data_IF_282242881330
#
_entry.id   IF_282242881330
#
_cell.length_a   1.000
_cell.length_b   1.000
_cell.length_c   1.000
_cell.angle_alpha   90.00
_cell.angle_beta   90.00
_cell.angle_gamma   90.00
#
_symmetry.space_group_name_H-M   'P 1'
#
loop_
_entity.id
_entity.type
_entity.pdbx_description
1 polymer ?
#
# COMPACT_ATOMS: atom_id res chain seq x y z
N UNK A 1 -11.85 -19.52 0.03
CA UNK A 1 -11.39 -21.09 0.42
C UNK A 1 -10.28 -21.50 0.05
N UNK A 2 -8.91 -21.63 0.73
CA UNK A 2 -7.81 -22.09 -0.09
C UNK A 2 -8.13 -23.33 0.54
N UNK A 3 -7.82 -24.67 -0.49
CA UNK A 3 -7.54 -25.70 -0.26
C UNK A 3 -6.54 -26.43 0.64
N UNK A 4 -7.07 -26.79 1.69
CA UNK A 4 -5.82 -27.57 2.60
C UNK A 4 -4.80 -28.53 1.54
N UNK A 5 -3.55 -27.33 1.67
CA UNK A 5 -2.49 -28.38 1.28
C UNK A 5 -1.17 -27.18 0.07
N UNK A 6 -2.07 -26.14 -0.12
CA UNK A 6 -1.70 -25.45 -1.01
C UNK A 6 -1.08 -23.99 -0.41
N UNK A 7 0.12 -23.29 -0.50
CA UNK A 7 0.75 -22.24 0.12
C UNK A 7 0.00 -21.29 -0.57
N UNK A 8 -0.86 -20.14 -0.64
CA UNK A 8 -0.60 -18.68 -1.11
C UNK A 8 0.51 -18.13 -1.66
N UNK A 9 0.63 -17.82 -2.51
CA UNK A 9 2.33 -16.81 -2.73
C UNK A 9 1.12 -15.43 -2.67
N UNK A 10 1.90 -14.60 -1.89
CA UNK A 10 1.59 -13.24 -2.05
C UNK A 10 2.73 -12.57 -2.41
N UNK A 11 2.99 -11.21 -2.85
CA UNK A 11 3.86 -10.32 -3.12
C UNK A 11 3.60 -9.06 -2.93
N UNK A 12 4.04 -8.56 -1.78
CA UNK A 12 4.19 -7.23 -1.22
C UNK A 12 5.26 -6.26 -1.84
N UNK A 13 4.58 -5.34 -2.80
CA UNK A 13 5.39 -4.64 -3.26
C UNK A 13 5.63 -3.13 -2.58
N UNK A 14 6.86 -2.68 -2.34
CA UNK A 14 7.34 -1.65 -1.25
C UNK A 14 7.53 -2.08 -0.15
N UNK A 15 7.67 -3.25 0.80
CA UNK A 15 8.29 -3.87 1.46
C UNK A 15 9.11 -3.39 2.87
N UNK A 16 9.75 -1.91 2.14
CA UNK A 16 10.44 -1.08 2.96
C UNK A 16 9.65 0.04 3.34
N UNK A 17 8.55 0.26 2.69
CA UNK A 17 7.75 1.67 2.97
C UNK A 17 6.89 1.09 4.73
N UNK A 18 6.17 2.41 4.94
CA UNK A 18 5.79 2.29 6.13
C UNK A 18 4.68 1.41 6.68
N UNK A 19 3.94 1.21 5.48
CA UNK A 19 2.90 0.55 5.25
C UNK A 19 3.43 -1.11 4.84
N UNK A 20 3.80 -1.00 3.87
CA UNK A 20 4.60 -2.63 2.80
C UNK A 20 5.24 -3.69 4.10
N UNK A 21 6.26 -2.91 4.94
CA UNK A 21 6.47 -3.59 5.85
C UNK A 21 5.73 -4.38 6.59
N UNK A 22 5.34 -3.33 7.40
CA UNK A 22 4.08 -4.14 8.40
C UNK A 22 3.35 -5.15 8.15
N UNK A 23 2.76 -4.71 6.68
CA UNK A 23 1.81 -5.92 5.95
C UNK A 23 3.15 -6.82 5.54
N UNK A 24 3.76 -7.04 4.84
CA UNK A 24 5.14 -7.94 4.78
C UNK A 24 5.20 -9.09 6.33
N UNK A 25 5.11 -8.33 7.27
CA UNK A 25 5.32 -8.83 8.36
C UNK A 25 4.32 -9.84 9.39
N UNK A 26 3.33 -8.76 9.22
CA UNK A 26 1.85 -9.76 9.81
C UNK A 26 1.59 -10.49 8.39
N UNK A 27 1.64 -10.73 7.28
CA UNK A 27 1.18 -11.73 6.35
C UNK A 27 1.55 -12.84 6.27
N UNK A 28 3.48 -12.34 7.01
CA UNK A 28 4.30 -13.83 7.16
C UNK A 28 3.91 -15.14 8.49
N UNK A 29 3.36 -13.73 9.57
CA UNK A 29 2.88 -14.63 10.57
C UNK A 29 2.12 -16.33 10.08
N UNK A 30 1.40 -15.81 9.56
CA UNK A 30 0.58 -16.96 8.67
C UNK A 30 1.21 -18.39 7.94
N UNK A 31 1.60 -19.46 8.68
CA UNK A 31 1.92 -20.17 7.91
C UNK A 31 1.06 -21.07 6.62
N UNK A 32 -0.20 -20.48 6.27
CA UNK A 32 -0.50 -21.05 4.87
C UNK A 32 -0.10 -20.11 3.69
N UNK A 33 0.69 -18.56 4.18
CA UNK A 33 0.86 -17.86 3.19
C UNK A 33 2.00 -17.80 2.78
N UNK A 34 3.09 -17.78 1.99
CA UNK A 34 4.02 -17.47 1.29
C UNK A 34 4.07 -16.60 0.84
N UNK A 35 4.77 -15.54 1.95
CA UNK A 35 4.67 -14.15 1.26
C UNK A 35 6.01 -13.72 0.97
N UNK A 36 6.29 -12.81 0.16
CA UNK A 36 7.65 -12.44 -0.87
C UNK A 36 7.28 -11.11 -0.36
N UNK A 37 8.29 -9.91 -0.56
CA UNK A 37 8.37 -8.34 -0.40
C UNK A 37 9.39 -7.79 -1.34
N UNK A 38 8.90 -7.25 -2.13
CA UNK A 38 10.18 -6.31 -3.06
C UNK A 38 10.57 -5.28 -2.17
N UNK A 39 11.52 -4.97 -2.40
CA UNK A 39 13.01 -3.97 -1.97
C UNK A 39 13.54 -3.29 -3.41
N UNK A 40 13.91 -2.07 -3.44
CA UNK A 40 14.42 -1.26 -4.78
C UNK A 40 16.25 -1.91 -4.63
N UNK A 41 16.30 -2.27 -3.89
CA UNK A 41 18.34 -2.12 -2.97
C UNK A 41 18.17 -4.05 -1.97
N UNK A 42 18.98 -4.84 -2.35
CA UNK A 42 19.29 -5.66 -1.82
C UNK A 42 19.72 -5.87 -0.20
N UNK A 43 20.57 -4.50 0.73
CA UNK A 43 21.37 -4.50 1.31
C UNK A 43 20.10 -3.65 2.04
N UNK A 44 18.90 -3.82 1.92
CA UNK A 44 17.44 -3.21 2.74
C UNK A 44 17.25 -4.49 3.39
N UNK A 45 17.63 -5.82 3.36
CA UNK A 45 17.82 -7.12 4.09
C UNK A 45 17.62 -6.81 5.61
N UNK A 46 19.00 -6.18 5.76
CA UNK A 46 19.45 -5.96 7.23
C UNK A 46 18.44 -5.21 8.31
N UNK A 47 17.24 -4.70 7.70
CA UNK A 47 16.56 -3.84 8.63
C UNK A 47 15.05 -5.17 8.76
N UNK A 48 15.58 -6.66 8.49
CA UNK A 48 14.69 -7.86 9.05
C UNK A 48 15.28 -9.14 9.40
N UNK A 49 14.86 -9.72 9.75
CA UNK A 49 15.33 -11.20 10.40
C UNK A 49 15.35 -11.88 9.36
N UNK A 50 16.15 -12.87 9.61
CA UNK A 50 16.88 -13.92 8.88
C UNK A 50 16.00 -14.57 7.43
N UNK A 51 14.68 -14.98 8.64
CA UNK A 51 13.54 -15.96 7.65
C UNK A 51 12.79 -14.55 6.82
N UNK A 52 12.74 -13.69 7.16
CA UNK A 52 12.17 -12.57 6.51
C UNK A 52 12.98 -11.69 5.25
N UNK A 53 14.14 -11.89 5.70
CA UNK A 53 14.95 -11.27 4.48
C UNK A 53 15.44 -12.77 3.51
N UNK A 54 15.39 -13.61 3.63
CA UNK A 54 15.33 -14.65 2.66
C UNK A 54 13.58 -14.81 2.07
N UNK A 55 12.63 -13.86 2.18
CA UNK A 55 12.17 -14.31 1.63
C UNK A 55 11.99 -12.68 0.67
N UNK A 56 13.12 -11.66 0.61
CA UNK A 56 12.87 -9.98 -0.10
C UNK A 56 13.55 -10.42 -1.59
N UNK A 57 12.83 -9.75 -2.58
CA UNK A 57 13.31 -9.52 -3.53
C UNK A 57 13.90 -8.19 -4.04
N UNK A 58 14.97 -8.07 -4.66
CA UNK A 58 15.31 -6.91 -5.44
C UNK A 58 14.83 -6.67 -6.53
N UNK A 59 14.10 -5.65 -6.78
CA UNK A 59 13.31 -5.11 -7.73
C UNK A 59 13.96 -3.34 -7.87
N UNK A 60 15.12 -3.36 -9.25
CA UNK A 60 15.46 -2.11 -8.91
C UNK A 60 14.51 -1.09 -9.23
N UNK A 61 13.48 -1.42 -10.26
CA UNK A 61 12.53 0.09 -10.91
C UNK A 61 11.36 -1.27 -11.34
N UNK A 62 10.24 -1.27 -10.64
CA UNK A 62 9.27 -1.30 -10.64
C UNK A 62 8.59 -0.43 -11.51
N UNK A 63 8.42 0.62 -12.03
CA UNK A 63 8.27 1.36 -13.47
C UNK A 63 8.51 0.51 -14.76
N UNK A 64 9.67 -0.22 -14.43
CA UNK A 64 9.95 -1.54 -16.23
C UNK A 64 9.43 -2.57 -15.90
N UNK A 65 8.74 -2.90 -17.20
CA UNK A 65 7.80 -3.81 -17.16
C UNK A 65 8.46 -5.11 -17.19
N UNK A 66 9.45 -5.34 -17.74
CA UNK A 66 10.22 -6.62 -17.60
C UNK A 66 10.79 -7.10 -16.55
N UNK A 67 11.29 -6.22 -15.35
CA UNK A 67 11.13 -6.60 -14.13
C UNK A 67 10.02 -6.98 -13.03
N UNK A 68 8.82 -6.17 -13.63
CA UNK A 68 7.58 -7.08 -13.07
C UNK A 68 7.22 -8.64 -13.40
N UNK A 69 7.20 -8.66 -15.31
CA UNK A 69 7.17 -9.47 -15.62
C UNK A 69 7.77 -10.85 -14.92
N UNK A 70 9.12 -10.62 -14.85
CA UNK A 70 10.10 -11.79 -13.99
C UNK A 70 9.84 -12.01 -13.04
N UNK A 71 8.96 -10.90 -11.61
CA UNK A 71 8.74 -11.58 -10.47
C UNK A 71 7.57 -12.09 -10.91
N UNK A 72 6.45 -12.04 -11.61
CA UNK A 72 5.49 -12.77 -11.51
C UNK A 72 5.56 -14.03 -12.36
N UNK A 73 6.78 -14.48 -13.12
CA UNK A 73 6.90 -15.46 -13.67
C UNK A 73 7.61 -16.86 -12.38
N UNK A 74 8.43 -15.69 -11.56
CA UNK A 74 9.33 -16.57 -10.82
C UNK A 74 8.61 -16.70 -9.49
N UNK A 75 7.87 -15.57 -8.64
CA UNK A 75 6.75 -15.95 -7.52
C UNK A 75 5.22 -16.46 -7.79
N UNK A 76 4.75 -16.35 -9.15
CA UNK A 76 3.87 -16.92 -9.41
C UNK A 76 2.57 -16.62 -8.30
N UNK A 77 2.51 -15.32 -7.93
CA UNK A 77 1.85 -14.54 -7.22
C UNK A 77 0.03 -15.04 -7.43
N UNK A 78 -0.52 -15.41 -6.59
CA UNK A 78 -2.04 -15.15 -6.43
C UNK A 78 -2.50 -13.79 -5.69
N UNK A 79 -1.78 -13.31 -5.00
CA UNK A 79 -1.84 -12.59 -4.28
C UNK A 79 -1.02 -10.88 -4.87
N UNK A 80 -0.98 -9.95 -5.54
CA UNK A 80 -0.44 -8.67 -5.60
C UNK A 80 -0.88 -7.51 -4.42
N UNK A 81 0.04 -6.90 -3.44
CA UNK A 81 -0.43 -6.18 -2.55
C UNK A 81 0.36 -5.26 -2.50
N UNK A 82 -0.03 -3.81 -3.27
CA UNK A 82 0.62 -2.69 -4.10
C UNK A 82 0.76 -1.98 -2.58
N UNK A 83 1.90 -1.75 -2.08
CA UNK A 83 2.10 -1.09 -0.67
C UNK A 83 3.32 0.43 -1.60
N UNK A 84 3.21 0.60 -2.75
CA UNK A 84 4.49 1.38 -3.35
C UNK A 84 3.96 2.69 -2.58
N UNK A 85 5.21 3.56 -2.30
CA UNK A 85 4.80 5.02 -2.25
C UNK A 85 6.05 5.73 -2.73
N UNK A 86 6.11 7.02 -2.89
CA UNK A 86 7.57 7.75 -2.97
C UNK A 86 7.92 8.64 -1.93
N UNK A 87 9.50 8.33 -1.97
CA UNK A 87 9.72 9.00 -0.25
C UNK A 87 9.87 10.50 -0.53
N UNK A 88 9.27 11.12 -0.32
CA UNK A 88 9.13 13.01 -0.44
C UNK A 88 9.69 13.37 -1.41
N UNK A 89 8.60 13.32 -2.26
CA UNK A 89 8.36 13.55 -3.34
C UNK A 89 8.75 15.21 -3.91
N UNK A 90 9.46 15.53 -4.20
CA UNK A 90 9.79 17.09 -4.91
C UNK A 90 8.38 17.41 -5.61
N UNK A 91 7.77 18.81 -5.46
CA UNK A 91 7.05 19.31 -6.86
C UNK A 91 7.31 18.76 -7.93
N UNK A 92 8.83 18.94 -8.91
CA UNK A 92 9.11 18.81 -9.73
C UNK A 92 9.08 17.20 -10.43
N UNK A 93 8.96 16.41 -9.58
CA UNK A 93 8.86 14.77 -9.48
C UNK A 93 8.10 14.42 -10.13
N UNK A 94 6.97 15.16 -10.88
CA UNK A 94 5.79 15.00 -11.55
C UNK A 94 5.58 13.39 -12.58
N UNK A 95 6.63 13.69 -13.09
CA UNK A 95 6.86 12.29 -14.17
C UNK A 95 7.14 11.02 -12.91
N UNK A 96 7.43 10.72 -11.97
CA UNK A 96 7.67 9.93 -11.25
C UNK A 96 6.05 9.68 -10.18
N UNK A 97 5.64 10.67 -9.94
CA UNK A 97 4.30 10.43 -9.72
C UNK A 97 3.24 10.14 -10.35
N UNK A 98 3.33 10.64 -11.80
CA UNK A 98 2.49 9.47 -13.07
C UNK A 98 2.87 7.99 -12.71
N UNK A 99 4.42 8.20 -13.05
CA UNK A 99 4.68 6.59 -13.32
C UNK A 99 4.34 5.58 -12.14
N UNK A 100 4.44 5.78 -10.73
CA UNK A 100 4.34 5.15 -9.35
C UNK A 100 2.90 5.15 -8.99
N UNK A 101 2.24 6.40 -9.00
CA UNK A 101 0.99 6.58 -8.47
C UNK A 101 -0.19 6.33 -9.31
N UNK A 102 -0.18 6.28 -10.86
CA UNK A 102 -1.24 6.52 -11.86
C UNK A 102 -0.75 5.26 -12.61
N UNK A 103 0.44 4.88 -13.50
CA UNK A 103 0.78 4.16 -14.32
C UNK A 103 0.95 2.69 -13.81
N UNK A 104 1.60 2.20 -12.36
CA UNK A 104 2.22 1.54 -12.15
C UNK A 104 0.80 0.59 -11.87
N UNK A 105 -0.23 0.48 -10.99
CA UNK A 105 -1.53 0.57 -10.94
C UNK A 105 -2.27 -0.51 -11.81
N UNK A 106 -2.65 0.13 -13.15
CA UNK A 106 -3.09 -0.43 -13.99
C UNK A 106 -1.65 -1.42 -14.67
N UNK A 107 -0.65 -1.07 -14.81
CA UNK A 107 0.19 -2.19 -15.34
C UNK A 107 0.39 -3.30 -14.40
N UNK A 108 -0.06 -3.26 -13.30
CA UNK A 108 0.00 -4.12 -11.65
C UNK A 108 -1.55 -5.39 -12.10
N UNK A 109 -2.53 -4.78 -12.27
CA UNK A 109 -4.23 -5.05 -12.73
C UNK A 109 -3.81 -5.86 -13.77
N UNK A 110 -3.43 -5.45 -15.42
CA UNK A 110 -3.06 -5.72 -16.21
C UNK A 110 -2.01 -7.31 -16.20
N UNK A 111 -0.85 -7.50 -15.34
CA UNK A 111 -0.26 -8.74 -15.09
C UNK A 111 -0.66 -9.34 -14.32
N UNK A 112 -1.75 -8.81 -13.64
CA UNK A 112 -2.56 -9.84 -12.38
C UNK A 112 -3.87 -10.56 -13.30
N UNK A 113 -4.41 -9.83 -13.83
CA UNK A 113 -5.23 -10.63 -15.02
C UNK A 113 -4.37 -11.73 -16.35
N UNK A 114 -3.34 -11.30 -16.51
CA UNK A 114 -2.76 -12.44 -17.09
C UNK A 114 -2.06 -13.69 -16.61
N UNK A 115 -1.85 -13.32 -15.43
CA UNK A 115 -1.27 -14.60 -14.38
C UNK A 115 -2.29 -14.86 -13.72
N UNK A 116 -3.66 -14.68 -13.50
CA UNK A 116 -5.29 -15.07 -12.84
C UNK A 116 -5.05 -14.88 -11.29
N UNK A 117 -4.03 -13.31 -11.26
CA UNK A 117 -3.98 -13.00 -9.83
C UNK A 117 -4.92 -11.79 -9.44
N UNK A 118 -4.90 -12.08 -8.01
CA UNK A 118 -5.47 -10.61 -7.82
C UNK A 118 -5.10 -9.29 -7.35
N UNK A 119 -5.35 -8.47 -7.31
CA UNK A 119 -4.45 -6.68 -7.13
C UNK A 119 -5.57 -6.34 -5.82
N UNK A 120 -4.16 -6.32 -4.85
CA UNK A 120 -5.14 -5.30 -3.61
C UNK A 120 -4.11 -3.95 -3.77
N UNK A 121 -4.89 -2.72 -4.40
CA UNK A 121 -4.09 -1.52 -4.82
C UNK A 121 -4.55 -0.61 -3.56
N UNK A 122 -3.70 0.11 -2.76
CA UNK A 122 -3.70 0.85 -1.76
C UNK A 122 -3.85 2.14 -1.99
N UNK A 123 -4.60 2.85 -1.99
CA UNK A 123 -5.16 4.33 -2.52
C UNK A 123 -5.63 5.27 -1.40
N UNK A 124 -5.95 6.35 -1.40
CA UNK A 124 -5.80 7.16 -0.37
C UNK A 124 -7.50 8.51 -0.38
N UNK A 125 -7.58 9.00 0.63
CA UNK A 125 -8.43 9.34 1.20
C UNK A 125 -7.95 10.67 0.69
N UNK A 126 -7.05 11.03 0.40
CA UNK A 126 -6.27 12.35 -0.18
C UNK A 126 -7.08 12.01 -1.65
N UNK A 127 -7.43 11.38 -2.29
CA UNK A 127 -8.36 11.76 -3.67
C UNK A 127 -9.30 12.69 -3.73
N UNK A 128 -9.63 13.08 -2.08
CA UNK A 128 -11.10 14.08 -2.16
C UNK A 128 -10.30 15.35 -1.11
N UNK A 129 -10.96 16.67 -1.32
CA UNK A 129 -10.06 18.23 -1.14
C UNK A 129 -10.46 18.10 -0.14
N UNK A 130 -11.38 17.06 1.25
CA UNK A 130 -11.74 17.17 2.03
C UNK A 130 -12.38 18.26 2.59
N UNK A 131 -13.25 19.59 2.09
CA UNK A 131 -13.92 20.67 1.89
C UNK A 131 -14.90 20.45 2.93
N UNK A 132 -15.92 19.08 2.48
CA UNK A 132 -17.21 18.62 3.28
C UNK A 132 -17.07 17.87 4.24
N UNK A 133 -15.81 16.79 3.94
CA UNK A 133 -15.77 15.69 4.89
C UNK A 133 -17.05 14.94 4.49
N UNK A 134 -17.27 13.22 5.47
CA UNK A 134 -18.00 12.47 5.43
C UNK A 134 -18.10 11.89 3.37
N UNK A 135 -17.12 11.89 3.31
CA UNK A 135 -17.73 11.03 1.85
C UNK A 135 -17.73 10.05 1.82
N UNK A 136 -18.27 9.35 0.39
CA UNK A 136 -18.68 8.16 0.57
C UNK A 136 -17.84 7.40 -1.24
N UNK A 137 -17.79 6.11 -1.31
CA UNK A 137 -17.59 5.87 -2.24
C UNK A 137 -18.27 5.74 -4.12
N UNK A 138 -19.08 6.64 -3.48
CA UNK A 138 -19.93 7.20 -4.98
C UNK A 138 -19.81 8.43 -4.94
N UNK A 139 -18.87 9.35 -3.72
CA UNK A 139 -18.53 10.86 -4.14
C UNK A 139 -17.84 10.80 -5.22
N UNK A 140 -17.82 12.08 -6.23
CA UNK A 140 -17.07 12.21 -7.09
C UNK A 140 -15.80 13.20 -6.69
N UNK A 141 -14.61 12.48 -6.74
CA UNK A 141 -13.09 12.94 -6.05
C UNK A 141 -12.81 14.33 -6.76
N UNK A 142 -12.44 15.08 -5.72
CA UNK A 142 -12.02 16.30 -5.97
C UNK A 142 -10.56 16.94 -5.67
N UNK A 143 -10.06 16.34 -5.47
CA UNK A 143 -8.46 16.54 -4.98
C UNK A 143 -8.11 17.31 -6.56
N UNK A 144 -7.23 18.45 -5.79
CA UNK A 144 -6.33 19.68 -6.14
C UNK A 144 -4.80 19.50 -6.67
N UNK A 145 -4.67 18.57 -5.55
CA UNK A 145 -2.80 18.36 -5.41
C UNK A 145 -2.33 17.47 -6.34
N UNK A 146 -1.16 17.57 -6.83
CA UNK A 146 -0.93 16.23 -7.68
C UNK A 146 -0.69 15.24 -7.03
N UNK A 147 -0.51 14.71 -5.49
CA UNK A 147 -0.82 13.61 -5.00
C UNK A 147 -2.01 13.16 -5.01
N UNK A 148 -2.75 13.83 -4.99
CA UNK A 148 -4.48 13.28 -4.70
C UNK A 148 -5.02 12.93 -6.28
N UNK A 149 -4.59 13.90 -7.09
CA UNK A 149 -4.97 13.71 -8.52
C UNK A 149 -4.32 12.15 -8.74
N UNK A 150 -2.62 11.89 -8.88
CA UNK A 150 -1.67 11.17 -9.43
C UNK A 150 -2.61 9.06 -8.78
N UNK A 151 -2.99 9.27 -7.24
CA UNK A 151 -3.41 8.53 -6.69
C UNK A 151 -4.84 7.90 -7.37
N UNK A 152 -5.67 9.18 -8.05
CA UNK A 152 -6.91 8.75 -8.18
C UNK A 152 -6.91 8.45 -9.25
N UNK A 153 -6.06 8.48 -10.37
CA UNK A 153 -5.90 8.22 -11.44
C UNK A 153 -5.18 7.04 -11.60
N UNK A 154 -4.74 6.48 -10.72
CA UNK A 154 -4.04 5.00 -10.70
C UNK A 154 -5.71 4.19 -9.33
N UNK A 155 -6.47 4.40 -9.64
CA UNK A 155 -7.15 3.68 -9.22
C UNK A 155 -7.89 2.52 -9.94
N UNK A 156 -8.11 1.17 -9.93
CA UNK A 156 -8.37 0.51 -10.66
C UNK A 156 -9.89 -0.57 -10.08
N UNK A 157 -10.79 -0.65 -10.95
CA UNK A 157 -12.33 -1.33 -10.75
C UNK A 157 -12.25 -2.17 -11.29
N UNK A 158 -10.82 -3.51 -11.96
CA UNK A 158 -11.59 -4.89 -12.29
C UNK A 158 -12.11 -5.57 -11.40
N UNK A 159 -12.44 -6.91 -12.18
CA UNK A 159 -13.10 -7.47 -10.96
C UNK A 159 -12.33 -8.60 -10.10
N UNK A 160 -10.92 -8.25 -11.34
CA UNK A 160 -9.86 -9.05 -9.75
C UNK A 160 -8.93 -8.25 -9.20
N UNK A 161 -9.35 -6.87 -8.77
CA UNK A 161 -8.85 -5.74 -8.44
C UNK A 161 -9.87 -5.07 -6.91
N UNK A 162 -8.91 -4.85 -6.04
CA UNK A 162 -9.77 -4.27 -4.89
C UNK A 162 -8.91 -3.23 -4.91
N UNK A 163 -9.52 -1.91 -4.36
CA UNK A 163 -8.78 -0.29 -4.42
C UNK A 163 -9.23 0.29 -3.12
N UNK A 164 -8.81 0.34 -2.06
CA UNK A 164 -9.15 0.65 -0.79
C UNK A 164 -8.19 2.08 -0.34
N UNK A 165 -9.38 3.08 -0.68
CA UNK A 165 -8.80 4.26 0.10
C UNK A 165 -8.58 4.50 1.66
N UNK A 166 -7.85 4.87 2.19
CA UNK A 166 -7.78 4.84 3.39
C UNK A 166 -6.90 5.99 3.88
N UNK A 167 -6.49 6.28 4.94
CA UNK A 167 -5.14 7.15 5.90
C UNK A 167 -4.79 6.20 6.97
N UNK A 168 -3.58 6.45 6.88
CA UNK A 168 -2.42 5.50 7.64
C UNK A 168 -1.61 6.30 8.49
N UNK A 169 -1.53 5.81 9.77
CA UNK A 169 -0.29 6.08 10.35
C UNK A 169 0.52 5.06 10.98
N UNK A 170 1.71 4.88 11.36
CA UNK A 170 2.37 4.11 11.55
C UNK A 170 4.50 4.47 12.13
N UNK A 171 5.33 3.64 12.05
CA UNK A 171 6.68 3.92 12.35
C UNK A 171 6.91 3.75 10.75
N UNK A 172 8.17 4.11 10.20
CA UNK A 172 9.04 4.43 9.06
C UNK A 172 10.49 3.17 9.46
N UNK A 173 10.58 2.61 8.65
CA UNK A 173 11.87 1.99 9.08
C UNK A 173 13.44 2.44 8.76
N UNK A 174 13.18 3.73 7.66
CA UNK A 174 14.65 4.08 7.08
C UNK A 174 14.35 5.80 7.33
N UNK A 175 13.04 6.17 7.38
CA UNK A 175 13.10 7.82 7.53
C UNK A 175 11.99 8.33 8.42
N UNK A 176 12.42 9.07 8.77
CA UNK A 176 11.96 9.87 10.69
C UNK A 176 11.03 11.26 9.76
N UNK A 177 9.78 10.96 8.93
CA UNK A 177 9.62 11.70 8.17
C UNK A 177 8.06 12.35 8.18
N UNK A 178 7.26 10.56 8.40
CA UNK A 178 5.89 10.51 8.47
C UNK A 178 5.43 11.51 10.01
N UNK A 179 4.07 11.34 10.21
CA UNK A 179 3.67 11.84 10.60
C UNK A 179 4.14 12.00 12.52
N UNK A 180 3.77 10.48 12.59
CA UNK A 180 4.06 9.85 14.18
C UNK A 180 5.98 10.02 14.49
N UNK A 181 6.40 9.68 13.65
CA UNK A 181 7.93 9.81 13.70
C UNK A 181 8.29 11.47 13.99
N UNK A 182 7.88 12.38 13.04
CA UNK A 182 7.72 13.83 13.03
C UNK A 182 7.63 14.04 14.87
N UNK A 183 6.60 13.44 14.84
CA UNK A 183 5.70 14.09 16.45
C UNK A 183 6.62 13.49 18.03
N UNK A 184 6.69 12.44 17.61
CA UNK A 184 8.05 11.35 18.46
C UNK A 184 9.29 12.50 18.50
N UNK A 185 10.14 13.00 17.61
CA UNK A 185 10.89 14.07 17.51
C UNK A 185 10.65 15.25 18.40
N UNK A 186 9.64 15.54 18.66
CA UNK A 186 9.48 16.96 19.47
C UNK A 186 9.88 17.04 20.51
N UNK A 187 10.67 17.58 21.52
CA UNK A 187 11.08 17.62 22.80
C UNK A 187 10.34 18.89 23.38
N UNK A 188 9.50 19.90 23.51
CA UNK A 188 8.34 20.71 23.96
C UNK A 188 7.45 21.07 23.70
N UNK A 189 7.38 21.44 22.84
CA UNK A 189 5.83 22.43 22.50
C UNK A 189 5.76 21.68 20.84
N UNK A 190 4.76 21.15 20.11
CA UNK A 190 4.35 21.22 18.68
C UNK A 190 2.97 21.89 18.77
N UNK A 191 2.70 22.38 17.48
CA UNK A 191 1.47 22.75 16.67
C UNK A 191 1.03 21.62 16.29
N UNK A 192 -0.58 21.52 16.82
CA UNK A 192 -1.43 20.79 16.46
C UNK A 192 -2.38 21.46 16.00
N UNK A 193 -3.45 20.88 14.66
CA UNK A 193 -4.35 20.97 14.47
C UNK A 193 -5.94 20.67 14.84
N UNK A 194 -6.32 21.03 15.48
CA UNK A 194 -8.00 20.80 16.05
C UNK A 194 -8.99 20.46 14.71
N UNK A 195 -8.63 21.04 13.52
CA UNK A 195 -9.91 21.10 12.01
C UNK A 195 -9.05 19.90 11.31
N UNK A 196 -7.86 19.43 11.66
CA UNK A 196 -7.56 18.23 10.99
C UNK A 196 -7.99 17.27 11.61
N UNK A 197 -8.88 16.46 10.66
CA UNK A 197 -9.40 15.60 11.31
C UNK A 197 -8.90 13.99 10.47
N UNK A 198 -8.41 13.27 10.94
CA UNK A 198 -8.00 11.78 10.43
C UNK A 198 -9.04 10.26 10.92
N UNK A 199 -9.25 9.94 10.46
CA UNK A 199 -10.04 8.94 10.33
C UNK A 199 -9.36 7.35 9.68
N UNK A 200 -8.14 6.86 9.57
CA UNK A 200 -7.18 6.57 9.39
C UNK A 200 -6.52 5.14 10.64
N UNK A 201 -6.01 4.20 9.78
CA UNK A 201 -5.93 3.30 10.75
C UNK A 201 -4.02 3.29 11.48
N UNK A 202 -3.78 2.80 12.35
CA UNK A 202 -2.31 2.14 12.75
C UNK A 202 -2.12 1.15 11.33
N UNK A 203 -0.87 1.04 10.56
CA UNK A 203 -0.24 0.49 9.93
C UNK A 203 -0.32 -1.17 10.72
N UNK A 204 -0.44 -1.73 10.98
CA UNK A 204 -0.93 -2.67 11.95
C UNK A 204 -2.30 -3.51 11.73
N UNK A 205 -2.99 -2.49 12.43
CA UNK A 205 -4.57 -3.10 12.50
C UNK A 205 -5.00 -2.87 11.13
N UNK A 206 -4.28 -1.98 10.27
CA UNK A 206 -4.62 -1.94 8.99
C UNK A 206 -3.97 -3.76 8.20
N UNK A 207 -2.97 -4.09 8.11
CA UNK A 207 -2.13 -4.98 7.80
C UNK A 207 -2.86 -6.18 8.11
N UNK A 208 -3.57 -6.23 9.79
CA UNK A 208 -4.44 -7.41 9.63
C UNK A 208 -5.93 -7.37 9.34
N UNK A 209 -6.59 -6.13 9.05
CA UNK A 209 -7.82 -6.30 8.28
C UNK A 209 -7.42 -6.64 6.75
N UNK A 210 -6.50 -6.41 5.94
CA UNK A 210 -6.01 -7.27 4.70
C UNK A 210 -6.06 -8.99 5.10
N UNK A 211 -5.45 -9.12 6.37
CA UNK A 211 -5.68 -10.38 6.30
C UNK A 211 -6.82 -11.35 6.98
N UNK A 212 -7.23 -10.53 7.91
CA UNK A 212 -7.93 -11.27 8.14
C UNK A 212 -10.19 -10.98 7.72
N UNK A 213 -9.59 -9.95 6.69
CA UNK A 213 -10.72 -9.14 5.91
C UNK A 213 -10.79 -9.21 4.67
N UNK A 214 -9.85 -8.62 3.68
CA UNK A 214 -9.74 -8.80 2.41
C UNK A 214 -9.14 -10.12 1.70
N UNK A 215 -8.76 -10.55 2.20
CA UNK A 215 -7.96 -11.80 1.39
C UNK A 215 -8.71 -13.00 1.76
N UNK A 216 -9.35 -13.50 2.61
CA UNK A 216 -10.24 -14.37 2.55
C UNK A 216 -11.59 -13.99 1.79
N UNK A 217 -11.97 -13.15 1.12
CA UNK A 217 -12.83 -12.80 0.56
C UNK A 217 -12.31 -12.45 -0.72
N UNK A 218 -12.31 -13.01 -1.94
CA UNK A 218 -11.68 -12.60 -3.05
C UNK A 218 -13.03 -12.36 -4.07
N UNK A 219 -14.13 -12.63 -3.41
CA UNK A 219 -15.18 -11.77 -4.32
C UNK A 219 -15.62 -10.32 -4.07
N UNK A 220 -14.68 -9.87 -3.07
CA UNK A 220 -14.33 -7.98 -3.06
C UNK A 220 -14.04 -7.36 -4.35
N UNK A 221 -14.45 -6.98 -4.86
CA UNK A 221 -13.34 -5.85 -6.13
C UNK A 221 -14.39 -5.11 -5.60
N UNK A 222 -13.39 -3.57 -6.67
CA UNK A 222 -14.04 -2.06 -6.84
C UNK A 222 -13.20 -1.38 -6.08
N UNK A 223 -14.01 -0.28 -5.67
CA UNK A 223 -13.36 0.72 -4.74
C UNK A 223 -14.33 0.45 -3.21
N UNK A 224 -13.40 0.53 -2.28
CA UNK A 224 -13.90 0.63 -0.88
C UNK A 224 -13.04 1.89 -0.17
N UNK A 225 -13.80 2.56 0.30
CA UNK A 225 -13.21 3.40 2.00
C UNK A 225 -13.17 2.40 3.12
N UNK A 226 -11.88 2.59 3.57
CA UNK A 226 -11.54 1.92 4.74
C UNK A 226 -10.90 2.83 5.73
N UNK A 227 -11.99 2.98 7.09
CA UNK A 227 -11.85 4.18 7.85
C UNK A 227 -12.36 3.86 9.18
N UNK A 228 -11.76 4.87 10.00
CA UNK A 228 -11.96 4.35 11.62
C UNK A 228 -12.99 5.49 11.67
N UNK A 229 -13.20 5.76 13.31
CA UNK A 229 -14.23 6.96 14.00
C UNK A 229 -13.21 7.72 13.66
N UNK A 230 -13.63 9.36 13.19
CA UNK A 230 -12.73 10.58 12.93
C UNK A 230 -12.18 11.15 14.57
N UNK A 231 -10.99 11.70 14.26
CA UNK A 231 -10.61 12.54 15.26
C UNK A 231 -9.43 13.46 14.82
N UNK A 232 -9.30 14.51 15.96
CA UNK A 232 -8.69 15.39 15.41
C UNK A 232 -6.74 14.98 15.40
N UNK A 233 -6.22 15.81 14.52
CA UNK A 233 -4.35 15.64 14.42
C UNK A 233 -4.28 16.22 16.27
N UNK A 234 -4.93 16.74 17.46
CA UNK A 234 -4.46 17.63 18.46
C UNK A 234 -4.45 16.62 19.91
#
# INVERSE_FOLDING_TARGET
>A
LFKKGFFVNIVVLGATGMLGNIVFRVLSEDSGLQVFGTVRRIDAKRYFIAELASRLIAVENLECYNQLEKLFAIIRPQVVINCTALRKPTPSDVIKFINIYSLLPHRLAHLCRLHGSRLIQISTDGVFSGTRGGYTEDDLPDASDKYGIAKLLGEVREPHTITIRTSLIGHELQTKTGLLEWFLSQHDQCRCYTRSIFSGFPTVVFAKLIREVVLPRPELYGIFHVATQPISKF
#
